data_IF_334792298136
#
_entry.id   IF_334792298136
#
_cell.length_a   1.000
_cell.length_b   1.000
_cell.length_c   1.000
_cell.angle_alpha   90.00
_cell.angle_beta   90.00
_cell.angle_gamma   90.00
#
_symmetry.space_group_name_H-M   'P 1'
#
loop_
_entity.id
_entity.type
_entity.pdbx_description
1 polymer ?
#
# COMPACT_ATOMS: atom_id res chain seq x y z
N UNK A 1 -1.53 -8.53 -32.93
CA UNK A 1 -2.28 -7.40 -32.14
C UNK A 1 -3.31 -8.17 -30.61
N UNK A 2 -2.78 -6.95 -30.14
CA UNK A 2 -3.25 -7.66 -28.92
C UNK A 2 -5.19 -7.47 -28.94
N UNK A 3 -5.35 -8.05 -28.11
CA UNK A 3 -6.72 -8.61 -28.34
C UNK A 3 -7.57 -7.80 -27.25
N UNK A 4 -8.16 -6.76 -27.11
CA UNK A 4 -8.54 -5.76 -26.23
C UNK A 4 -10.18 -5.89 -26.19
N UNK A 5 -11.03 -6.94 -26.02
CA UNK A 5 -12.09 -7.02 -25.84
C UNK A 5 -12.49 -6.62 -24.13
N UNK A 6 -13.07 -6.08 -23.72
CA UNK A 6 -13.63 -6.27 -22.17
C UNK A 6 -13.32 -5.54 -20.87
N UNK A 7 -12.05 -4.82 -21.60
CA UNK A 7 -11.67 -3.83 -20.51
C UNK A 7 -12.19 -2.32 -19.79
N UNK A 8 -12.48 -2.01 -18.81
CA UNK A 8 -13.26 -0.85 -18.56
C UNK A 8 -12.30 -0.15 -17.23
N UNK A 9 -12.14 1.03 -17.42
CA UNK A 9 -11.89 1.85 -15.90
C UNK A 9 -13.10 2.51 -15.01
N UNK A 10 -12.88 2.30 -14.05
CA UNK A 10 -13.95 2.20 -13.08
C UNK A 10 -13.46 3.29 -11.55
N UNK A 11 -13.70 4.58 -11.95
CA UNK A 11 -12.54 5.89 -10.79
C UNK A 11 -13.83 5.80 -8.89
N UNK A 12 -14.68 4.83 -9.17
CA UNK A 12 -15.45 5.28 -7.78
C UNK A 12 -14.71 4.01 -6.90
N UNK A 13 -13.78 3.02 -7.21
CA UNK A 13 -13.73 1.57 -6.37
C UNK A 13 -12.44 1.87 -5.23
N UNK A 14 -13.29 3.13 -4.10
CA UNK A 14 -12.22 3.20 -3.15
C UNK A 14 -13.22 2.27 -2.10
N UNK A 15 -11.81 1.76 -1.56
CA UNK A 15 -12.04 0.47 0.14
C UNK A 15 -12.44 -0.54 -0.87
N UNK A 16 -12.51 -1.19 -1.75
CA UNK A 16 -12.23 -2.19 -2.40
C UNK A 16 -11.42 -3.19 -1.43
N UNK A 17 -11.57 -4.75 -1.55
CA UNK A 17 -10.46 -5.78 -1.03
C UNK A 17 -9.70 -6.25 -2.10
N UNK A 18 -8.94 -6.34 -1.94
CA UNK A 18 -7.42 -7.14 -2.71
C UNK A 18 -8.40 -8.84 -3.29
N UNK A 19 -8.33 -8.56 -5.07
CA UNK A 19 -8.35 -9.44 -5.95
C UNK A 19 -7.33 -9.81 -6.96
N UNK A 20 -6.71 -10.81 -6.60
CA UNK A 20 -5.60 -10.79 -8.34
C UNK A 20 -6.11 -11.11 -9.46
N UNK A 21 -5.49 -10.43 -10.50
CA UNK A 21 -6.11 -10.99 -11.65
C UNK A 21 -5.59 -12.00 -12.54
N UNK A 22 -4.81 -12.68 -11.80
CA UNK A 22 -4.34 -13.99 -12.12
C UNK A 22 -4.67 -14.75 -10.80
N UNK A 23 -5.49 -15.98 -10.48
CA UNK A 23 -5.17 -16.92 -9.33
C UNK A 23 -4.16 -17.83 -9.49
N UNK A 24 -3.47 -17.27 -8.99
CA UNK A 24 -1.84 -18.17 -8.62
C UNK A 24 -2.56 -19.36 -7.91
N UNK A 25 -2.68 -20.54 -8.43
CA UNK A 25 -2.18 -21.92 -7.82
C UNK A 25 -1.19 -22.18 -7.34
N UNK A 26 -1.02 -21.28 -6.16
CA UNK A 26 0.09 -21.21 -5.18
C UNK A 26 -1.41 -21.40 -3.77
N UNK A 27 -1.15 -22.67 -3.21
CA UNK A 27 -1.75 -22.46 -1.91
C UNK A 27 -1.07 -22.45 -0.73
N UNK A 28 -1.70 -21.05 -0.03
CA UNK A 28 -1.40 -20.20 0.69
C UNK A 28 -1.56 -20.93 2.33
N UNK A 29 -0.48 -20.85 3.38
CA UNK A 29 -1.21 -21.37 4.53
C UNK A 29 -1.56 -19.72 5.35
N UNK A 30 -1.30 -19.21 4.99
CA UNK A 30 -1.91 -17.74 5.62
C UNK A 30 -2.38 -16.79 4.54
N UNK A 31 -3.47 -16.03 4.91
CA UNK A 31 -3.93 -15.14 3.94
C UNK A 31 -3.62 -13.58 4.52
N UNK A 32 -3.66 -12.99 3.72
CA UNK A 32 -4.08 -11.34 3.87
C UNK A 32 -5.14 -10.99 3.19
N UNK A 33 -5.75 -9.54 3.69
CA UNK A 33 -6.94 -8.97 3.06
C UNK A 33 -6.05 -7.29 3.38
N UNK A 34 -6.28 -6.60 2.58
CA UNK A 34 -6.12 -5.25 1.83
C UNK A 34 -6.75 -4.50 1.25
N UNK A 35 -7.06 -3.27 2.51
CA UNK A 35 -8.04 -2.27 1.69
C UNK A 35 -7.56 -0.73 1.32
N UNK A 36 -7.86 -0.09 0.48
CA UNK A 36 -6.87 1.35 0.52
C UNK A 36 -7.82 2.31 0.10
N UNK A 37 -7.63 3.46 1.19
CA UNK A 37 -8.65 4.47 1.00
C UNK A 37 -7.56 5.73 0.85
N UNK A 38 -7.76 6.68 0.12
CA UNK A 38 -7.28 8.01 -0.25
C UNK A 38 -6.50 8.04 -1.34
N UNK A 39 -5.71 8.29 -1.90
CA UNK A 39 -5.22 8.76 -3.45
C UNK A 39 -4.29 7.80 -4.49
N UNK A 40 -4.34 8.19 -5.36
CA UNK A 40 -3.52 6.82 -6.24
C UNK A 40 -2.20 6.42 -5.90
N UNK A 41 -1.34 7.42 -4.88
CA UNK A 41 -0.62 6.64 -4.20
C UNK A 41 -0.61 5.94 -2.89
N UNK A 42 -1.41 5.47 -2.49
CA UNK A 42 -1.91 4.31 -1.78
C UNK A 42 -2.08 3.43 -2.44
N UNK A 43 -2.92 3.21 -3.11
CA UNK A 43 -3.52 1.97 -3.94
C UNK A 43 -2.06 1.86 -4.85
N UNK A 44 -1.11 2.63 -5.16
CA UNK A 44 0.02 2.27 -5.75
C UNK A 44 0.65 1.59 -4.75
N UNK A 45 1.30 1.90 -3.68
CA UNK A 45 1.59 1.75 -2.29
C UNK A 45 1.36 0.47 -1.56
N UNK A 46 -0.43 -0.15 -2.44
CA UNK A 46 -0.82 -1.38 -1.59
C UNK A 46 -0.18 -2.36 -2.44
N UNK A 47 -0.09 -2.15 -4.20
CA UNK A 47 0.45 -3.28 -4.76
C UNK A 47 2.09 -3.42 -4.81
N UNK A 48 2.66 -2.60 -4.20
CA UNK A 48 4.00 -2.90 -3.62
C UNK A 48 3.82 -3.83 -1.98
N UNK A 49 3.29 -3.43 -1.21
CA UNK A 49 2.77 -4.04 0.23
C UNK A 49 2.15 -5.90 -0.15
N UNK A 50 1.16 -5.59 -1.09
CA UNK A 50 0.90 -6.85 -1.79
C UNK A 50 2.00 -7.88 -2.27
N UNK A 51 2.70 -7.70 -2.78
CA UNK A 51 4.29 -7.81 -3.45
C UNK A 51 4.96 -8.49 -2.28
N UNK A 52 5.12 -7.91 -1.48
CA UNK A 52 6.19 -7.74 -0.48
C UNK A 52 5.57 -9.20 0.42
N UNK A 53 4.09 -8.86 0.84
CA UNK A 53 3.64 -10.25 1.88
C UNK A 53 3.24 -11.76 0.64
N UNK A 54 3.41 -11.30 -0.38
CA UNK A 54 3.25 -12.84 -1.24
C UNK A 54 4.39 -13.37 -1.62
N UNK A 55 5.47 -12.59 -1.53
CA UNK A 55 7.08 -13.46 -1.68
C UNK A 55 7.53 -13.77 -0.02
N UNK A 56 6.33 -13.21 1.26
CA UNK A 56 7.32 -13.54 2.70
C UNK A 56 5.68 -15.13 2.70
N UNK A 57 5.24 -15.48 1.56
CA UNK A 57 4.24 -16.59 1.90
C UNK A 57 3.13 -16.33 2.41
N UNK A 58 2.88 -15.03 2.01
CA UNK A 58 1.26 -14.49 2.12
C UNK A 58 0.32 -14.56 1.17
N UNK A 59 -0.83 -15.38 1.26
CA UNK A 59 -2.03 -15.37 -0.37
C UNK A 59 -2.92 -14.20 0.22
N UNK A 60 -3.07 -13.63 -0.66
CA UNK A 60 -4.12 -12.54 -0.95
C UNK A 60 -5.60 -13.70 -0.58
N UNK A 61 -6.55 -12.63 0.23
CA UNK A 61 -8.01 -13.06 0.26
C UNK A 61 -8.81 -11.62 -0.29
N UNK A 62 -10.26 -11.86 -0.53
CA UNK A 62 -11.18 -10.63 -0.87
C UNK A 62 -11.88 -10.73 0.76
N UNK A 63 -11.92 -11.58 1.49
CA UNK A 63 -12.65 -11.81 2.40
C UNK A 63 -11.87 -11.82 3.66
N UNK A 64 -12.11 -10.27 4.49
CA UNK A 64 -11.26 -10.20 5.52
C UNK A 64 -11.44 -10.72 6.58
N UNK A 65 -12.69 -11.57 6.85
CA UNK A 65 -12.52 -13.03 7.62
C UNK A 65 -12.14 -14.10 7.44
N UNK A 66 -11.72 -14.36 6.81
CA UNK A 66 -10.66 -15.69 5.78
C UNK A 66 -9.04 -15.02 6.13
N UNK A 67 -8.97 -13.53 6.48
CA UNK A 67 -7.59 -13.24 6.98
C UNK A 67 -6.47 -13.75 7.65
N UNK A 68 -5.18 -13.85 7.60
CA UNK A 68 -4.49 -14.18 9.08
C UNK A 68 -4.07 -12.48 9.37
N UNK A 69 -3.75 -11.68 8.20
CA UNK A 69 -3.35 -10.47 8.65
C UNK A 69 -4.56 -9.47 7.52
N UNK A 70 -5.08 -8.36 8.12
CA UNK A 70 -6.25 -7.24 8.04
C UNK A 70 -5.32 -6.06 7.71
N UNK A 71 -4.80 -5.28 6.88
CA UNK A 71 -4.38 -4.23 6.24
C UNK A 71 -5.07 -2.96 6.08
N UNK A 72 -5.20 -1.89 6.29
CA UNK A 72 -5.78 -0.60 5.92
C UNK A 72 -5.11 0.23 5.55
N UNK A 73 -4.57 0.14 4.34
CA UNK A 73 -3.39 1.74 3.87
C UNK A 73 -4.61 3.06 3.66
N UNK A 74 -3.69 3.86 4.20
CA UNK A 74 -4.79 5.32 4.52
C UNK A 74 -4.05 6.52 4.24
N UNK A 75 -4.76 7.28 3.79
CA UNK A 75 -4.04 8.89 3.83
C UNK A 75 -4.62 9.40 4.76
N UNK A 76 -3.49 10.65 4.86
CA UNK A 76 -3.48 11.54 6.50
C UNK A 76 -4.21 12.81 5.77
N UNK A 77 -4.75 13.12 4.53
CA UNK A 77 -5.12 14.30 4.18
C UNK A 77 -6.58 14.48 4.13
N UNK A 78 -7.62 13.45 3.79
CA UNK A 78 -8.79 13.49 3.66
C UNK A 78 -9.20 13.57 5.07
N UNK A 79 -10.02 14.62 5.23
CA UNK A 79 -10.83 14.27 6.83
C UNK A 79 -11.82 13.30 6.83
N UNK A 80 -12.38 12.61 5.91
CA UNK A 80 -13.41 11.70 6.14
C UNK A 80 -12.34 10.45 6.37
N UNK A 81 -11.28 10.16 6.07
CA UNK A 81 -10.33 9.02 6.27
C UNK A 81 -10.53 8.63 7.40
N UNK A 82 -9.80 9.12 8.25
CA UNK A 82 -9.77 8.66 9.61
C UNK A 82 -11.49 8.22 10.38
N UNK A 83 -12.70 8.70 9.71
CA UNK A 83 -13.61 8.30 10.72
C UNK A 83 -14.14 6.89 9.75
N UNK A 84 -13.95 7.04 8.61
CA UNK A 84 -13.60 5.62 7.53
C UNK A 84 -13.18 4.21 8.35
N UNK A 85 -12.19 4.81 8.74
CA UNK A 85 -11.05 3.52 9.07
C UNK A 85 -11.68 2.99 10.63
N UNK A 86 -11.88 4.51 11.80
CA UNK A 86 -12.28 3.81 12.89
C UNK A 86 -13.42 2.97 12.65
N UNK A 87 -14.74 2.84 11.68
CA UNK A 87 -15.88 2.09 11.54
C UNK A 87 -15.27 0.75 10.60
N UNK A 88 -14.07 1.16 10.00
CA UNK A 88 -13.52 -0.76 9.41
C UNK A 88 -12.86 -1.06 10.64
N UNK A 89 -12.37 -0.56 11.23
CA UNK A 89 -11.43 -1.10 12.65
C UNK A 89 -12.52 -2.05 13.41
N UNK A 90 -13.85 -1.17 13.59
CA UNK A 90 -14.93 -1.69 14.72
C UNK A 90 -15.34 -2.93 14.10
N UNK A 91 -15.57 -3.18 12.71
CA UNK A 91 -16.20 -4.62 11.73
C UNK A 91 -14.86 -5.39 12.09
N UNK A 92 -13.61 -5.04 11.55
CA UNK A 92 -12.89 -6.05 12.18
C UNK A 92 -12.64 -6.75 13.53
N UNK A 93 -13.13 -5.84 14.77
CA UNK A 93 -13.05 -6.47 15.97
C UNK A 93 -13.91 -7.61 16.28
N UNK A 94 -14.71 -7.90 15.34
CA UNK A 94 -15.88 -9.00 15.20
C UNK A 94 -15.37 -10.23 14.92
N UNK A 95 -14.49 -9.89 13.50
CA UNK A 95 -13.66 -11.18 13.24
C UNK A 95 -12.20 -11.09 13.42
N UNK A 96 -11.34 -10.35 14.50
CA UNK A 96 -10.38 -10.55 15.23
C UNK A 96 -11.08 -11.59 16.88
N UNK A 97 -12.07 -11.62 17.29
CA UNK A 97 -12.74 -11.95 18.07
C UNK A 97 -13.16 -13.50 17.48
N UNK A 98 -13.49 -13.99 16.75
CA UNK A 98 -13.68 -15.10 16.24
C UNK A 98 -13.01 -16.07 15.77
N UNK A 99 -11.65 -15.37 14.81
CA UNK A 99 -10.08 -15.83 14.89
C UNK A 99 -9.32 -15.51 15.45
N UNK A 100 -8.67 -16.11 16.64
CA UNK A 100 -7.96 -15.87 17.61
C UNK A 100 -6.75 -16.43 16.70
N UNK A 101 -5.57 -15.08 16.91
CA UNK A 101 -4.39 -15.10 16.17
C UNK A 101 -4.59 -14.22 14.89
N UNK A 102 -5.43 -13.44 14.80
CA UNK A 102 -5.63 -12.89 13.15
C UNK A 102 -5.07 -11.28 13.44
N UNK A 103 -4.15 -10.58 12.71
CA UNK A 103 -3.61 -9.14 13.37
C UNK A 103 -4.16 -8.37 12.22
N UNK A 104 -4.12 -7.30 12.53
CA UNK A 104 -4.81 -5.70 11.75
C UNK A 104 -3.92 -4.68 12.38
N UNK A 105 -3.32 -4.37 10.81
CA UNK A 105 -2.73 -3.20 10.81
C UNK A 105 -3.25 -2.27 9.82
N UNK A 106 -2.69 -1.10 10.38
CA UNK A 106 -2.89 0.55 9.66
C UNK A 106 -1.39 0.85 8.78
N UNK A 107 -1.54 1.39 7.33
CA UNK A 107 -0.29 1.60 6.60
C UNK A 107 -0.48 3.14 6.03
N UNK A 108 0.03 3.55 5.38
CA UNK A 108 0.43 5.06 4.87
C UNK A 108 0.58 6.45 5.91
N UNK A 109 0.00 7.00 4.87
CA UNK A 109 0.35 8.79 5.27
C UNK A 109 -0.55 8.86 7.11
N UNK A 110 -1.34 8.26 7.14
CA UNK A 110 -2.22 8.18 8.42
C UNK A 110 -1.46 7.69 9.50
N UNK A 111 -0.97 6.43 9.71
CA UNK A 111 0.30 5.79 10.18
C UNK A 111 1.42 6.51 10.86
N UNK A 112 1.67 7.01 9.83
CA UNK A 112 3.07 7.72 10.26
C UNK A 112 2.50 9.25 10.77
N UNK A 113 1.81 9.71 10.19
CA UNK A 113 1.20 11.15 11.39
C UNK A 113 0.40 10.84 12.66
N UNK A 114 -0.56 9.60 13.09
CA UNK A 114 -0.87 9.32 14.53
C UNK A 114 0.19 8.26 14.86
N UNK A 115 1.01 7.62 14.63
CA UNK A 115 2.14 7.14 15.33
C UNK A 115 1.21 6.10 16.43
N UNK A 116 2.23 6.23 17.53
CA UNK A 116 1.85 5.77 18.54
C UNK A 116 -0.09 5.67 18.96
N UNK A 117 -0.19 6.91 18.71
CA UNK A 117 -1.57 7.16 19.05
C UNK A 117 -2.55 6.32 18.94
N UNK A 118 -2.07 5.62 17.33
CA UNK A 118 -2.97 5.25 16.73
C UNK A 118 -3.13 3.76 17.88
N UNK A 119 -2.31 3.14 18.29
CA UNK A 119 -2.32 1.76 18.79
C UNK A 119 -2.53 2.00 20.17
N UNK A 120 -2.41 3.26 21.10
CA UNK A 120 -3.25 3.69 22.41
C UNK A 120 -4.52 4.14 22.34
N UNK A 121 -5.27 4.25 21.02
CA UNK A 121 -6.94 4.78 21.13
C UNK A 121 -7.27 3.54 20.23
N UNK A 122 -6.68 2.67 19.63
CA UNK A 122 -7.22 1.49 18.71
C UNK A 122 -6.47 0.61 19.58
N UNK A 123 -7.17 0.13 20.13
CA UNK A 123 -6.21 -1.08 21.39
C UNK A 123 -6.44 -2.65 20.15
N UNK A 124 -7.41 -2.68 19.34
CA UNK A 124 -7.48 -4.00 18.15
C UNK A 124 -6.28 -3.94 17.30
N UNK A 125 -5.14 -2.45 17.05
CA UNK A 125 -4.21 -2.58 16.22
C UNK A 125 -3.17 -3.06 16.51
N UNK A 126 -2.61 -3.92 15.63
CA UNK A 126 -1.15 -4.51 16.54
C UNK A 126 -0.07 -4.09 15.57
N UNK A 127 0.10 -2.98 14.22
CA UNK A 127 1.41 -3.39 13.42
C UNK A 127 0.74 -1.67 12.91
N UNK A 128 1.60 -0.77 12.90
CA UNK A 128 1.54 0.85 12.36
C UNK A 128 2.34 0.86 11.73
N UNK A 129 2.70 0.75 10.57
CA UNK A 129 3.68 0.94 9.30
C UNK A 129 3.56 2.46 8.24
N UNK A 130 4.39 3.33 8.31
CA UNK A 130 4.74 4.51 7.54
C UNK A 130 5.09 4.04 6.01
N UNK A 131 4.73 5.03 4.96
CA UNK A 131 4.60 4.89 3.41
C UNK A 131 6.20 4.35 3.04
N UNK A 132 7.37 4.57 3.90
CA UNK A 132 8.69 4.48 3.53
C UNK A 132 9.06 2.75 4.30
N UNK A 133 7.94 2.40 5.50
CA UNK A 133 8.78 1.56 5.95
C UNK A 133 7.99 -0.19 5.54
N UNK A 134 7.80 0.19 4.28
CA UNK A 134 6.80 -1.48 3.96
C UNK A 134 7.33 -2.40 3.95
N UNK A 135 9.54 -2.53 3.66
CA UNK A 135 10.05 -3.62 3.62
C UNK A 135 9.94 -4.41 4.92
N UNK A 136 9.68 -3.34 6.13
CA UNK A 136 9.55 -4.18 7.62
C UNK A 136 8.62 -5.02 8.01
N UNK A 137 7.64 -5.00 6.78
CA UNK A 137 6.27 -5.64 7.17
C UNK A 137 6.28 -7.21 7.53
N UNK A 138 7.75 -8.26 7.17
CA UNK A 138 7.40 -9.36 7.91
C UNK A 138 8.17 -9.46 9.16
N UNK A 139 9.30 -8.57 9.45
CA UNK A 139 9.30 -9.03 10.43
C UNK A 139 8.50 -8.19 11.51
N UNK A 140 7.73 -7.28 11.26
CA UNK A 140 6.85 -6.33 12.34
C UNK A 140 5.69 -7.46 12.71
N UNK A 141 5.18 -8.45 11.61
CA UNK A 141 4.27 -9.15 11.55
C UNK A 141 4.81 -10.25 12.25
N UNK A 142 6.00 -10.61 11.95
CA UNK A 142 6.39 -11.85 12.94
C UNK A 142 6.52 -11.35 14.73
N UNK A 143 7.24 -10.28 15.08
CA UNK A 143 7.04 -9.40 16.80
C UNK A 143 5.33 -9.46 16.95
N UNK A 144 4.57 -8.79 16.15
CA UNK A 144 3.09 -8.67 16.50
C UNK A 144 2.43 -9.93 16.54
N UNK A 145 3.13 -11.46 15.56
CA UNK A 145 2.80 -12.16 16.27
C UNK A 145 2.54 -13.05 17.54
N UNK A 146 3.94 -12.72 18.57
CA UNK A 146 4.44 -12.87 20.04
C UNK A 146 3.35 -11.96 20.68
N UNK A 147 2.30 -10.78 20.14
CA UNK A 147 1.68 -10.48 20.85
C UNK A 147 1.60 -9.02 21.24
N UNK A 148 3.31 -8.75 20.95
CA UNK A 148 3.47 -7.15 21.11
C UNK A 148 3.32 -6.85 20.09
N UNK A 149 3.15 -5.05 20.10
CA UNK A 149 2.90 -4.40 18.86
C UNK A 149 3.75 -3.38 18.63
N UNK A 150 3.64 -3.66 17.09
CA UNK A 150 4.53 -3.81 16.13
C UNK A 150 4.69 -2.22 15.29
N UNK A 151 5.62 -1.12 15.63
CA UNK A 151 5.13 0.23 14.59
C UNK A 151 6.96 0.51 13.78
N UNK A 152 6.71 0.51 12.47
CA UNK A 152 7.57 1.05 11.90
C UNK A 152 7.14 2.92 11.06
N UNK A 153 7.61 3.90 11.66
CA UNK A 153 7.01 5.49 10.97
C UNK A 153 8.62 5.68 10.52
N UNK A 154 9.50 5.18 10.19
CA UNK A 154 10.76 5.96 9.98
C UNK A 154 10.75 6.30 8.73
N UNK A 155 11.05 7.53 7.88
CA UNK A 155 10.98 7.94 6.71
C UNK A 155 12.37 7.93 6.22
N UNK A 156 13.04 7.07 4.86
CA UNK A 156 14.12 6.91 4.33
C UNK A 156 14.47 8.28 3.79
N UNK A 157 15.84 8.61 3.29
CA UNK A 157 16.83 9.27 2.34
C UNK A 157 16.95 9.03 1.26
N UNK A 158 16.41 7.33 0.93
CA UNK A 158 17.20 7.01 -0.32
C UNK A 158 15.64 6.25 -0.50
N UNK A 159 15.29 5.94 -2.44
CA UNK A 159 14.08 5.45 -2.43
C UNK A 159 13.80 3.86 -2.33
N UNK A 160 13.16 3.40 -1.25
CA UNK A 160 12.75 1.72 -0.71
C UNK A 160 12.55 1.08 -1.64
N UNK A 161 11.93 1.50 -3.01
CA UNK A 161 11.03 0.31 -3.27
C UNK A 161 11.21 0.09 -5.08
N UNK A 162 12.12 0.71 -5.22
CA UNK A 162 12.80 0.56 -6.91
C UNK A 162 13.00 -0.62 -7.47
N UNK A 163 13.47 -1.38 -6.73
CA UNK A 163 13.64 -3.10 -6.78
C UNK A 163 12.39 -3.96 -6.87
N UNK A 164 11.38 -3.28 -6.49
CA UNK A 164 10.02 -4.38 -6.40
C UNK A 164 8.83 -4.17 -6.87
N UNK A 165 9.14 -4.94 -7.87
CA UNK A 165 8.09 -5.36 -9.23
C UNK A 165 6.71 -5.38 -8.72
N UNK A 166 5.53 -4.45 -8.68
CA UNK A 166 4.26 -4.66 -7.95
C UNK A 166 3.34 -5.54 -8.42
N UNK A 167 2.79 -6.32 -7.76
CA UNK A 167 1.24 -7.00 -7.97
C UNK A 167 0.32 -6.10 -7.95
N UNK A 168 0.09 -6.15 -9.74
CA UNK A 168 -1.36 -5.49 -9.84
C UNK A 168 -2.39 -5.87 -9.46
N UNK A 169 -2.98 -4.58 -8.51
CA UNK A 169 -4.02 -4.54 -7.69
C UNK A 169 -5.79 -4.40 -8.39
N UNK A 170 -5.25 -3.65 -9.40
CA UNK A 170 -6.42 -3.07 -10.38
C UNK A 170 -6.84 -4.13 -11.22
N UNK A 171 -8.40 -4.62 -11.63
CA UNK A 171 -8.62 -5.48 -12.13
C UNK A 171 -8.91 -5.00 -13.49
N UNK A 172 -9.10 -4.04 -13.98
CA UNK A 172 -9.35 -3.37 -15.13
C UNK A 172 -8.14 -3.86 -16.36
N UNK A 173 -6.97 -4.02 -15.71
CA UNK A 173 -6.02 -4.27 -16.88
C UNK A 173 -5.97 -3.43 -18.07
N UNK A 174 -6.60 -2.07 -17.77
CA UNK A 174 -5.95 -0.85 -18.62
C UNK A 174 -5.34 -0.04 -18.30
N UNK A 175 -5.44 0.47 -17.06
CA UNK A 175 -4.64 1.61 -16.29
C UNK A 175 -3.47 0.98 -15.48
N UNK A 176 -2.44 2.00 -15.30
CA UNK A 176 -1.79 1.30 -13.92
C UNK A 176 -0.88 2.70 -14.03
N UNK A 177 -0.79 2.46 -12.44
CA UNK A 177 -0.11 3.61 -11.93
C UNK A 177 1.19 3.31 -11.58
N UNK A 178 2.34 3.91 -11.91
CA UNK A 178 3.62 3.99 -11.49
C UNK A 178 4.21 5.12 -10.63
N UNK A 179 4.85 4.70 -9.25
CA UNK A 179 5.29 5.44 -8.35
C UNK A 179 7.00 6.10 -8.96
N UNK A 180 7.24 7.52 -9.52
CA UNK A 180 8.49 7.95 -9.69
C UNK A 180 9.52 8.43 -9.09
N UNK A 181 8.45 8.90 -8.11
CA UNK A 181 8.98 9.69 -7.19
C UNK A 181 8.12 9.79 -5.44
N UNK A 182 8.93 9.78 -4.67
CA UNK A 182 8.14 9.92 -3.57
C UNK A 182 8.87 11.29 -2.71
N UNK A 183 7.80 11.39 -1.54
CA UNK A 183 8.51 12.89 -0.85
C UNK A 183 8.16 13.93 -1.64
N UNK A 184 7.92 15.73 -0.71
CA UNK A 184 8.59 16.91 -1.41
C UNK A 184 8.88 17.70 -0.55
N UNK A 185 9.99 18.60 -0.83
CA UNK A 185 10.85 19.73 -0.41
C UNK A 185 10.18 20.79 -0.60
N UNK A 186 8.56 21.48 -0.56
CA UNK A 186 8.17 22.13 -0.83
C UNK A 186 7.51 22.09 0.51
N UNK A 187 7.76 23.58 1.65
CA UNK A 187 7.21 23.96 2.82
C UNK A 187 5.77 24.32 2.57
N UNK A 188 4.78 24.25 1.60
CA UNK A 188 3.62 24.98 1.81
C UNK A 188 2.75 24.95 3.01
N UNK A 189 2.14 25.89 3.43
CA UNK A 189 1.70 26.39 4.82
C UNK A 189 0.31 25.03 5.09
N UNK A 190 -0.25 24.50 3.69
CA UNK A 190 -1.32 23.58 4.31
C UNK A 190 -0.75 21.96 3.72
N UNK A 191 0.42 22.16 3.62
CA UNK A 191 0.51 20.26 2.84
C UNK A 191 1.35 19.49 4.73
N UNK A 192 0.77 18.29 4.56
CA UNK A 192 1.54 17.53 5.61
C UNK A 192 2.68 16.90 4.80
N UNK A 193 2.78 16.84 3.51
CA UNK A 193 3.37 15.92 2.95
C UNK A 193 4.70 15.50 3.28
N UNK A 194 5.67 16.95 3.49
CA UNK A 194 7.40 16.87 4.05
C UNK A 194 7.19 15.74 5.46
N UNK A 195 5.79 15.89 6.20
CA UNK A 195 6.35 15.19 7.19
C UNK A 195 5.78 13.77 7.56
N UNK A 196 4.75 13.48 6.37
CA UNK A 196 4.31 11.52 6.04
C UNK A 196 4.68 11.33 5.06
N UNK A 197 5.56 11.74 4.02
CA UNK A 197 6.48 10.60 3.09
C UNK A 197 7.95 11.29 2.87
N UNK A 198 7.96 12.25 3.81
CA UNK A 198 9.79 12.77 4.21
C UNK A 198 10.25 14.06 2.51
N UNK A 199 11.47 13.85 3.10
CA UNK A 199 12.06 14.63 1.67
C UNK A 199 11.81 14.06 0.18
N UNK A 200 12.26 15.09 -0.78
CA UNK A 200 12.14 13.81 -1.82
C UNK A 200 13.23 13.43 -2.68
N UNK A 201 12.50 12.44 -3.52
CA UNK A 201 13.36 11.36 -3.87
C UNK A 201 12.84 10.81 -5.18
N UNK A 202 13.81 10.90 -6.06
CA UNK A 202 13.32 10.79 -7.43
C UNK A 202 13.54 8.88 -7.30
N UNK A 203 12.99 7.73 -8.07
CA UNK A 203 13.51 6.83 -8.99
C UNK A 203 13.89 6.64 -9.80
N UNK A 204 14.91 5.80 -10.00
CA UNK A 204 15.78 5.57 -11.09
C UNK A 204 15.03 5.72 -12.55
N UNK A 205 15.54 6.16 -13.18
CA UNK A 205 14.66 6.42 -15.25
C UNK A 205 15.08 5.08 -15.49
N UNK A 206 15.70 4.01 -15.30
CA UNK A 206 15.83 2.52 -15.66
C UNK A 206 14.97 1.88 -15.18
N UNK A 207 14.53 2.10 -13.91
CA UNK A 207 13.67 1.12 -13.17
C UNK A 207 12.42 1.21 -13.72
N UNK A 208 11.94 2.57 -13.76
CA UNK A 208 10.61 3.48 -14.15
C UNK A 208 9.85 2.53 -15.32
N UNK A 209 11.39 2.89 -16.50
CA UNK A 209 11.18 1.92 -17.69
C UNK A 209 10.87 0.91 -17.91
N UNK A 210 11.81 -0.02 -16.93
CA UNK A 210 11.67 -0.91 -17.05
C UNK A 210 10.30 -1.31 -16.75
N UNK A 211 9.55 -1.10 -15.50
CA UNK A 211 8.13 -1.44 -15.12
C UNK A 211 7.33 -0.81 -15.92
N UNK A 212 7.45 0.41 -16.89
CA UNK A 212 6.53 0.70 -17.94
C UNK A 212 6.48 -0.01 -19.17
N UNK A 213 7.34 -1.01 -19.31
CA UNK A 213 7.48 -1.64 -20.68
C UNK A 213 7.03 -3.14 -20.20
N UNK A 214 6.77 -3.52 -18.88
CA UNK A 214 6.95 -5.04 -18.30
C UNK A 214 4.89 -4.49 -18.50
N UNK A 215 4.55 -3.68 -17.50
CA UNK A 215 3.04 -3.01 -17.92
C UNK A 215 2.40 -2.92 -19.84
N UNK A 216 3.37 -2.36 -20.86
CA UNK A 216 2.63 -2.99 -22.00
C UNK A 216 2.94 -3.93 -22.48
N UNK A 217 3.92 -4.83 -22.25
CA UNK A 217 3.92 -6.55 -22.19
C UNK A 217 3.16 -7.08 -22.00
N UNK A 218 1.92 -6.41 -20.65
CA UNK A 218 1.06 -7.07 -20.32
C UNK A 218 -0.50 -6.89 -20.43
N UNK A 219 0.00 -5.74 -21.63
CA UNK A 219 -1.29 -5.43 -22.11
C UNK A 219 -2.20 -4.29 -21.84
N UNK A 220 -1.71 -3.30 -20.84
CA UNK A 220 -2.02 -2.17 -20.26
C UNK A 220 -1.39 -0.88 -21.09
N UNK A 221 -2.64 -0.30 -21.12
CA UNK A 221 -3.26 1.02 -22.23
C UNK A 221 -2.33 2.45 -22.01
N UNK A 222 -2.54 2.32 -20.35
CA UNK A 222 -2.17 3.92 -19.64
C UNK A 222 -1.21 3.60 -18.70
N UNK A 223 -0.46 4.51 -18.80
CA UNK A 223 0.24 4.30 -17.51
C UNK A 223 0.42 5.81 -16.97
N UNK A 224 -0.25 6.36 -15.75
CA UNK A 224 -0.36 7.37 -14.96
C UNK A 224 1.33 7.23 -14.01
N UNK A 225 1.77 8.54 -14.07
CA UNK A 225 2.99 8.37 -13.63
C UNK A 225 2.78 9.66 -12.15
N UNK A 226 3.02 8.48 -10.62
CA UNK A 226 2.47 9.13 -9.52
C UNK A 226 4.22 9.74 -8.79
N UNK A 227 3.92 11.02 -8.17
CA UNK A 227 4.24 11.84 -7.29
C UNK A 227 3.76 12.87 -6.60
N UNK A 228 4.38 12.98 -5.50
CA UNK A 228 3.97 14.64 -4.77
C UNK A 228 4.09 15.59 -5.58
N UNK A 229 5.18 15.78 -6.21
CA UNK A 229 5.07 16.53 -7.16
C UNK A 229 6.13 16.21 -8.22
N UNK A 230 5.24 16.09 -9.24
CA UNK A 230 6.04 15.29 -10.58
C UNK A 230 6.81 16.07 -11.38
N UNK A 231 6.51 17.18 -11.07
CA UNK A 231 7.81 18.34 -12.01
C UNK A 231 8.67 18.54 -11.24
N UNK A 232 9.38 18.15 -10.32
CA UNK A 232 10.55 18.03 -9.26
C UNK A 232 11.11 16.49 -9.48
N UNK A 233 10.51 15.83 -10.09
CA UNK A 233 11.35 14.76 -10.49
C UNK A 233 13.15 14.60 -11.14
N UNK A 234 13.85 14.63 -10.98
CA UNK A 234 14.97 14.94 -11.72
C UNK A 234 16.17 13.53 -10.96
N UNK A 235 16.63 13.07 -11.81
CA UNK A 235 17.64 11.40 -11.38
C UNK A 235 18.84 11.75 -12.55
N UNK A 236 19.73 11.74 -11.91
CA UNK A 236 21.13 11.31 -12.79
C UNK A 236 22.02 10.14 -12.68
N UNK A 237 21.98 9.62 -14.40
CA UNK A 237 22.89 8.21 -13.82
C UNK A 237 24.21 8.54 -13.61
N UNK A 238 24.77 8.19 -12.51
CA UNK A 238 26.46 8.14 -11.75
C UNK A 238 27.27 6.99 -11.95
#
# INVERSE_FOLDING_TARGET
MLDLSGKVHDEQRQGEAFLPATVIEKTYQKHFYIESYGCAMNFADSEVVASILQANGFGPTPLFEEADLVLVNTCSIREKAEQTIRKRLTEFRKAKESKKGMLVGVLGCMAERLKAKLLEEEKLVDLVVGPDAYRSLPILIEEASTGQKAVNVLLSRDETYADIAPIRLDSNGVSAFVSIMRGCNNMCSFCVVPFTRGRERSRDAHSILAESMDLFEKGYKEITLLGQNVDSYYWVDE
#
